data_IF_773535542595
#
_entry.id   IF_773535542595
#
_cell.length_a   1.000
_cell.length_b   1.000
_cell.length_c   1.000
_cell.angle_alpha   90.00
_cell.angle_beta   90.00
_cell.angle_gamma   90.00
#
_symmetry.space_group_name_H-M   'P 1'
#
loop_
_entity.id
_entity.type
_entity.pdbx_description
1 polymer ?
#
# COMPACT_ATOMS: atom_id res chain seq x y z
N UNK A 1 21.70 -32.13 -1.52
CA UNK A 1 20.99 -31.95 -0.67
C UNK A 1 20.21 -30.85 -1.28
N UNK A 2 19.26 -31.29 -1.93
CA UNK A 2 18.19 -30.02 -2.49
C UNK A 2 17.74 -29.52 -1.11
N UNK A 3 18.03 -27.75 -0.95
CA UNK A 3 16.77 -26.97 -0.48
C UNK A 3 15.87 -26.80 -1.14
N UNK A 4 14.91 -27.55 -0.56
CA UNK A 4 13.29 -27.05 -1.10
C UNK A 4 13.06 -25.58 -0.52
N UNK A 5 13.43 -24.49 -1.73
CA UNK A 5 12.66 -23.06 -1.32
C UNK A 5 10.90 -23.68 -1.30
N UNK A 6 10.81 -23.60 -0.04
CA UNK A 6 9.16 -23.23 0.18
C UNK A 6 9.47 -21.64 -0.05
N UNK A 7 8.50 -21.22 -1.26
CA UNK A 7 7.95 -20.18 -1.71
C UNK A 7 7.12 -20.16 -0.92
N UNK A 8 7.01 -19.12 0.43
CA UNK A 8 5.97 -19.02 0.93
C UNK A 8 4.78 -17.33 -0.03
N UNK A 9 3.88 -17.62 -0.46
CA UNK A 9 3.19 -17.19 -0.64
C UNK A 9 3.08 -15.34 -0.60
N UNK A 10 3.71 -15.15 0.67
CA UNK A 10 4.08 -13.73 0.98
C UNK A 10 5.01 -13.10 1.08
N UNK A 11 5.77 -13.36 -0.09
CA UNK A 11 7.02 -12.67 -0.14
C UNK A 11 7.23 -11.02 -0.76
N UNK A 12 6.44 -10.02 0.53
CA UNK A 12 6.58 -8.82 0.31
C UNK A 12 7.36 -8.35 0.90
N UNK A 13 8.69 -9.38 1.31
CA UNK A 13 10.02 -8.83 1.78
C UNK A 13 11.05 -8.07 0.62
N UNK A 14 11.07 -6.57 0.49
CA UNK A 14 11.61 -6.05 -0.19
C UNK A 14 13.26 -5.87 0.48
N UNK A 15 14.25 -6.36 -0.05
CA UNK A 15 15.52 -5.45 0.91
C UNK A 15 16.49 -5.01 -0.48
N UNK A 16 16.22 -3.15 -0.12
CA UNK A 16 16.79 -2.20 -0.63
C UNK A 16 18.38 -2.07 -0.44
N UNK A 17 18.93 -1.58 -1.46
CA UNK A 17 20.19 -0.90 -1.02
C UNK A 17 19.70 0.41 -1.73
N UNK A 18 19.47 1.53 -1.13
CA UNK A 18 19.56 2.56 -2.11
C UNK A 18 20.86 3.72 -1.28
N UNK A 19 21.10 4.47 -2.32
CA UNK A 19 21.92 5.51 -2.16
C UNK A 19 20.62 7.09 -1.32
N UNK A 20 20.93 7.33 -0.41
CA UNK A 20 19.94 8.51 -0.10
C UNK A 20 20.26 9.85 -0.94
N UNK A 21 19.50 10.57 -1.72
CA UNK A 21 19.63 11.54 -1.24
C UNK A 21 20.14 13.28 -0.59
N UNK A 22 21.02 13.49 -0.70
CA UNK A 22 22.13 14.04 0.42
C UNK A 22 20.90 14.95 1.20
N UNK A 23 19.95 15.69 0.43
CA UNK A 23 19.75 16.76 0.93
C UNK A 23 18.19 15.92 1.54
N UNK A 24 17.98 14.91 1.85
CA UNK A 24 16.56 14.10 2.53
C UNK A 24 17.49 13.36 3.21
N UNK A 25 18.80 13.29 3.60
CA UNK A 25 19.24 12.53 4.24
C UNK A 25 20.11 13.76 5.57
N UNK A 26 20.14 15.02 4.98
CA UNK A 26 20.56 16.13 5.93
C UNK A 26 19.46 16.35 6.65
N UNK A 27 18.12 16.79 6.21
CA UNK A 27 16.23 16.88 6.61
C UNK A 27 16.31 15.68 7.73
N UNK A 28 16.41 14.66 7.80
CA UNK A 28 16.28 13.49 8.69
C UNK A 28 17.08 13.62 9.81
N UNK A 29 18.61 14.20 9.62
CA UNK A 29 19.53 14.31 10.33
C UNK A 29 19.29 15.54 11.57
N UNK A 30 18.44 16.09 11.19
CA UNK A 30 17.92 17.46 11.40
C UNK A 30 17.30 17.66 12.74
N UNK A 31 15.92 16.98 12.03
CA UNK A 31 14.37 16.32 12.86
C UNK A 31 14.75 15.36 13.30
N UNK A 32 15.76 14.38 13.80
CA UNK A 32 16.02 13.24 14.21
C UNK A 32 15.72 11.87 13.80
N UNK A 33 14.64 11.55 12.52
CA UNK A 33 13.69 10.98 12.13
C UNK A 33 14.32 9.93 11.17
N UNK A 34 14.69 8.73 11.62
CA UNK A 34 14.72 7.82 10.71
C UNK A 34 14.19 7.67 9.40
N UNK A 35 15.33 7.88 8.22
CA UNK A 35 14.42 8.12 6.66
C UNK A 35 13.56 6.37 6.41
N UNK A 36 13.85 5.24 7.11
CA UNK A 36 13.31 4.79 7.09
C UNK A 36 12.06 4.47 7.39
N UNK A 37 11.54 5.01 8.84
CA UNK A 37 10.43 5.47 8.85
C UNK A 37 9.12 6.41 8.56
N UNK A 38 9.73 7.46 7.43
CA UNK A 38 9.20 8.26 6.73
C UNK A 38 8.35 7.71 5.70
N UNK A 39 9.59 6.62 4.95
CA UNK A 39 9.25 5.76 3.72
C UNK A 39 8.28 4.82 4.07
N UNK A 40 8.30 4.18 5.06
CA UNK A 40 7.24 3.27 5.50
C UNK A 40 5.66 3.87 5.99
N UNK A 41 6.01 5.21 6.40
CA UNK A 41 4.87 6.18 6.81
C UNK A 41 3.87 6.83 5.39
N UNK A 42 4.99 7.21 4.20
CA UNK A 42 4.61 7.09 3.00
C UNK A 42 3.89 6.20 2.32
N UNK A 43 4.32 4.82 2.50
CA UNK A 43 3.96 3.47 2.07
C UNK A 43 3.01 3.10 2.52
N UNK A 44 2.05 2.66 3.86
CA UNK A 44 1.11 2.79 4.88
C UNK A 44 0.02 3.98 4.32
N UNK A 45 0.48 5.59 3.98
CA UNK A 45 -0.61 6.01 3.88
C UNK A 45 -0.86 6.01 2.59
N UNK A 46 -0.25 5.73 0.99
CA UNK A 46 -0.39 5.36 -0.02
C UNK A 46 -1.53 4.58 -0.10
N UNK A 47 -0.80 3.08 0.42
CA UNK A 47 -1.63 1.52 0.42
C UNK A 47 -3.05 1.85 0.90
N UNK A 48 -3.25 2.95 1.60
CA UNK A 48 -4.66 3.05 2.40
C UNK A 48 -4.59 1.92 3.84
N UNK A 49 -3.30 1.63 4.35
CA UNK A 49 -3.70 1.00 5.23
C UNK A 49 -3.85 1.25 6.66
N UNK A 50 -4.27 0.25 7.87
CA UNK A 50 -4.98 0.25 8.86
C UNK A 50 -3.89 1.41 9.83
N UNK A 51 -2.64 1.05 10.01
CA UNK A 51 -1.90 1.75 9.78
C UNK A 51 -1.35 3.34 9.80
N UNK A 52 -2.34 3.52 9.08
CA UNK A 52 -1.54 5.04 8.25
C UNK A 52 -2.32 5.53 9.42
N UNK A 53 -1.11 7.01 8.86
CA UNK A 53 -1.19 8.22 9.74
C UNK A 53 -2.34 8.53 10.02
N UNK A 54 -3.27 8.76 9.89
CA UNK A 54 -4.51 9.01 9.29
C UNK A 54 -5.41 9.67 8.54
N UNK A 55 -6.39 10.57 8.14
CA UNK A 55 -7.33 10.82 6.81
C UNK A 55 -6.72 11.71 6.39
N UNK A 56 -5.95 12.85 6.99
CA UNK A 56 -5.92 14.04 6.49
C UNK A 56 -4.17 13.76 5.90
N UNK A 57 -3.25 12.30 6.12
CA UNK A 57 -1.51 12.56 5.83
C UNK A 57 -1.97 11.68 4.46
N UNK A 58 -3.11 10.79 4.93
CA UNK A 58 -3.51 9.35 3.51
C UNK A 58 -4.12 10.66 2.51
N UNK A 59 -5.39 11.53 2.34
CA UNK A 59 -5.22 12.31 1.15
C UNK A 59 -4.15 13.16 1.03
N UNK A 60 -3.36 13.39 1.59
CA UNK A 60 -2.27 13.96 1.13
C UNK A 60 -1.15 12.95 0.33
N UNK A 61 -1.14 11.76 0.91
CA UNK A 61 -0.29 11.30 0.11
C UNK A 61 -0.70 10.52 -1.32
N UNK A 62 -2.07 10.17 -1.40
CA UNK A 62 -2.30 10.31 -2.55
C UNK A 62 -2.38 11.30 -3.29
N UNK A 63 -3.00 12.30 -3.07
CA UNK A 63 -2.67 13.79 -4.22
C UNK A 63 -1.19 13.53 -4.32
N UNK A 64 -0.13 13.73 -3.91
CA UNK A 64 0.99 13.61 -4.16
C UNK A 64 1.55 12.06 -5.37
N UNK A 65 0.83 11.15 -4.99
CA UNK A 65 1.08 9.78 -5.85
C UNK A 65 0.34 10.61 -7.55
N UNK A 66 -1.15 11.02 -7.07
CA UNK A 66 -1.72 10.93 -8.35
C UNK A 66 -0.69 12.16 -8.98
N UNK A 67 -0.22 13.20 -8.41
CA UNK A 67 0.33 14.44 -9.02
C UNK A 67 1.78 13.84 -10.01
N UNK A 68 1.85 13.05 -9.49
CA UNK A 68 3.39 12.37 -9.96
C UNK A 68 3.03 11.26 -11.28
N UNK A 69 1.39 11.17 -11.29
CA UNK A 69 1.08 10.21 -12.68
C UNK A 69 1.28 8.91 -12.40
N UNK A 70 1.98 8.03 -11.38
CA UNK A 70 2.27 6.96 -11.30
C UNK A 70 1.01 6.22 -11.86
N UNK A 71 0.62 5.11 -12.36
CA UNK A 71 -0.07 4.34 -13.30
C UNK A 71 -0.93 4.80 -14.81
N UNK A 72 -0.84 6.26 -14.76
CA UNK A 72 -1.58 6.82 -15.58
C UNK A 72 -1.21 5.71 -17.20
N UNK A 73 -0.01 4.95 -17.32
CA UNK A 73 0.03 4.27 -18.32
C UNK A 73 -1.02 3.15 -18.58
N UNK A 74 -1.45 3.24 -17.56
CA UNK A 74 -2.38 1.89 -17.32
C UNK A 74 -4.31 1.69 -16.94
N UNK A 75 -4.04 3.38 -16.30
CA UNK A 75 -5.65 3.46 -16.27
C UNK A 75 -5.79 4.68 -16.08
N UNK A 76 -6.79 5.78 -16.17
CA UNK A 76 -7.43 7.03 -15.91
C UNK A 76 -6.95 7.26 -14.77
N UNK A 77 -6.84 8.42 -14.15
CA UNK A 77 -6.86 9.37 -12.90
C UNK A 77 -7.95 8.74 -12.12
N UNK A 78 -9.73 9.30 -13.03
CA UNK A 78 -10.49 8.23 -11.97
C UNK A 78 -10.78 7.07 -11.63
N UNK A 79 -9.93 6.19 -12.72
CA UNK A 79 -9.71 4.81 -12.21
C UNK A 79 -9.18 4.55 -10.97
N UNK A 80 -8.11 5.69 -11.09
CA UNK A 80 -7.12 5.61 -10.14
C UNK A 80 -7.63 5.86 -8.60
N UNK A 81 -8.27 6.56 -8.66
CA UNK A 81 -9.25 7.39 -7.21
C UNK A 81 -9.87 6.60 -6.76
N UNK A 82 -10.66 5.92 -7.96
CA UNK A 82 -11.73 4.81 -7.54
C UNK A 82 -10.80 3.32 -6.63
N UNK A 83 -9.93 3.28 -7.53
CA UNK A 83 -8.99 2.16 -6.84
C UNK A 83 -8.53 2.43 -5.44
N UNK A 84 -8.30 3.65 -4.66
CA UNK A 84 -8.47 4.30 -3.11
C UNK A 84 -9.38 4.34 -2.48
N UNK A 85 -10.43 4.28 -3.33
CA UNK A 85 -11.39 4.71 -2.45
C UNK A 85 -12.24 3.14 -2.21
N UNK A 86 -11.66 2.38 -2.87
CA UNK A 86 -12.08 1.37 -2.73
C UNK A 86 -11.77 0.27 -1.79
N UNK A 87 -9.88 0.80 -1.44
CA UNK A 87 -9.39 0.07 -0.72
C UNK A 87 -9.62 0.83 0.49
N UNK A 88 -10.08 2.21 0.67
CA UNK A 88 -10.67 2.78 1.67
C UNK A 88 -11.90 1.93 3.02
N UNK A 89 -12.73 1.38 1.62
CA UNK A 89 -13.47 0.85 2.26
C UNK A 89 -13.17 -0.56 3.07
N UNK A 90 -11.84 -0.60 2.95
CA UNK A 90 -11.33 -2.01 3.86
C UNK A 90 -10.62 -1.39 5.11
N UNK A 91 -10.37 -0.53 5.60
CA UNK A 91 -10.47 0.37 6.32
C UNK A 91 -11.25 0.40 6.86
N UNK A 92 -11.85 1.23 6.38
CA UNK A 92 -13.63 1.03 6.95
C UNK A 92 -14.50 0.37 8.08
N UNK A 93 -14.04 -0.98 7.33
CA UNK A 93 -14.65 -2.24 7.66
C UNK A 93 -13.55 -2.78 9.20
N UNK A 94 -12.58 -2.54 9.29
CA UNK A 94 -11.93 -2.74 10.68
C UNK A 94 -12.54 -2.59 11.66
N UNK A 95 -12.46 -3.88 12.58
CA UNK A 95 -13.13 -3.86 13.91
C UNK A 95 -12.79 -3.06 14.74
N UNK A 96 -13.76 -2.48 15.49
CA UNK A 96 -13.17 -1.45 16.48
C UNK A 96 -12.92 -1.82 17.90
N UNK A 97 -14.01 -2.87 18.01
CA UNK A 97 -14.10 -4.23 19.56
C UNK A 97 -12.95 -4.99 19.22
N UNK A 98 -11.38 -5.06 20.15
CA UNK A 98 -10.81 -5.90 20.64
C UNK A 98 -11.11 -7.29 20.77
N UNK A 99 -12.29 -7.65 19.91
CA UNK A 99 -12.40 -9.16 19.75
C UNK A 99 -11.74 -9.85 18.65
N UNK A 100 -10.06 -10.58 19.55
CA UNK A 100 -9.48 -11.61 18.74
C UNK A 100 -10.32 -12.18 17.16
N UNK A 101 -11.49 -12.92 17.43
CA UNK A 101 -11.59 -14.04 16.96
C UNK A 101 -12.45 -12.95 15.18
N UNK A 102 -13.32 -11.87 16.02
CA UNK A 102 -13.75 -10.40 14.69
C UNK A 102 -12.24 -10.45 14.02
N UNK A 103 -11.36 -10.03 14.74
CA UNK A 103 -10.41 -9.62 13.93
C UNK A 103 -9.55 -10.59 13.11
N UNK A 104 -9.56 -12.23 13.84
CA UNK A 104 -8.94 -13.05 12.71
C UNK A 104 -10.04 -13.18 10.98
N UNK A 105 -11.22 -13.29 11.71
CA UNK A 105 -12.36 -13.00 10.69
C UNK A 105 -12.10 -11.98 9.59
N UNK A 106 -11.82 -10.64 10.01
CA UNK A 106 -11.51 -9.89 9.49
C UNK A 106 -10.35 -9.89 8.53
N UNK A 107 -9.26 -10.42 8.95
CA UNK A 107 -7.94 -10.76 8.42
C UNK A 107 -8.20 -11.61 7.24
N UNK A 108 -8.60 -12.80 7.40
CA UNK A 108 -9.18 -13.78 6.66
C UNK A 108 -10.11 -13.43 5.31
N UNK A 109 -10.87 -12.28 6.04
CA UNK A 109 -11.93 -11.96 4.56
C UNK A 109 -11.29 -11.02 3.72
N UNK A 110 -10.21 -10.02 4.59
CA UNK A 110 -9.58 -8.69 3.89
C UNK A 110 -8.64 -9.85 2.77
N UNK A 111 -7.57 -10.34 2.87
CA UNK A 111 -6.80 -11.28 2.18
C UNK A 111 -7.64 -11.71 1.04
N UNK A 112 -8.47 -12.40 0.76
CA UNK A 112 -9.59 -13.08 -0.13
C UNK A 112 -10.01 -11.92 -0.36
N UNK A 113 -10.70 -10.78 -0.42
CA UNK A 113 -11.26 -9.71 -1.14
C UNK A 113 -9.91 -8.48 -1.41
N UNK A 114 -8.91 -8.48 -1.22
CA UNK A 114 -7.95 -7.99 -1.46
C UNK A 114 -7.14 -8.66 -3.02
N UNK A 115 -6.86 -10.40 -3.07
CA UNK A 115 -6.35 -10.55 -3.81
C UNK A 115 -7.53 -10.82 -5.18
N UNK A 116 -9.03 -11.13 -5.06
CA UNK A 116 -9.85 -10.68 -6.02
C UNK A 116 -10.06 -9.29 -6.49
N UNK A 117 -9.72 -8.08 -5.52
CA UNK A 117 -9.59 -7.01 -5.95
C UNK A 117 -8.19 -6.57 -6.87
N UNK A 118 -7.52 -7.24 -6.63
CA UNK A 118 -6.50 -6.90 -7.28
C UNK A 118 -6.65 -7.40 -8.59
N UNK A 119 -6.46 -8.80 -8.54
CA UNK A 119 -7.01 -9.61 -10.31
C UNK A 119 -8.13 -9.06 -11.15
N UNK A 120 -9.00 -8.46 -10.36
CA UNK A 120 -10.28 -7.52 -11.18
C UNK A 120 -9.25 -6.57 -12.04
N UNK A 121 -8.83 -5.46 -10.94
CA UNK A 121 -7.82 -4.31 -12.01
C UNK A 121 -6.84 -4.65 -12.88
N UNK A 122 -5.95 -5.58 -12.45
CA UNK A 122 -4.71 -6.32 -13.07
C UNK A 122 -4.95 -6.91 -14.59
N UNK A 123 -6.24 -7.85 -15.12
CA UNK A 123 -6.60 -7.98 -15.83
C UNK A 123 -7.35 -7.31 -16.52
N UNK A 124 -8.15 -5.93 -16.28
CA UNK A 124 -9.05 -4.59 -16.55
C UNK A 124 -7.94 -4.27 -17.67
N UNK A 125 -6.68 -3.59 -17.28
CA UNK A 125 -5.68 -2.74 -17.84
C UNK A 125 -4.81 -3.87 -19.17
N UNK A 126 -5.20 -4.89 -19.17
CA UNK A 126 -5.22 -5.96 -19.67
C UNK A 126 -5.95 -6.49 -20.89
N UNK A 127 -6.92 -6.44 -20.53
CA UNK A 127 -7.47 -6.65 -21.30
C UNK A 127 -8.00 -5.36 -22.59
N UNK A 128 -8.03 -3.77 -22.41
CA UNK A 128 -8.05 -2.86 -22.73
C UNK A 128 -6.95 -2.24 -23.96
N UNK A 129 -6.01 -3.51 -23.85
CA UNK A 129 -4.70 -3.40 -24.91
C UNK A 129 -4.43 -4.20 -26.34
N UNK A 130 -5.30 -4.98 -26.12
CA UNK A 130 -6.14 -5.97 -27.43
C UNK A 130 -6.85 -5.32 -28.40
#
# INVERSE_FOLDING_TARGET
MKKEIKENPDDRNLSLSIRMPYQFYMLCKLIEINPIEIIFDFMRNVGVDHQSMGELQRNKAIEYFLSCKYGHSHYSEEEIKRMFKEMGYLVALFPEENDSKLIDLYAAWKERHQSFWFDRWFFRARRSKK
#
